data_IF_990097534937
#
_entry.id   IF_990097534937
#
_cell.length_a   1.000
_cell.length_b   1.000
_cell.length_c   1.000
_cell.angle_alpha   90.00
_cell.angle_beta   90.00
_cell.angle_gamma   90.00
#
_symmetry.space_group_name_H-M   'P 1'
#
loop_
_entity.id
_entity.type
_entity.pdbx_description
1 polymer ?
#
# COMPACT_ATOMS: atom_id res chain seq x y z
N UNK A 1 -6.33 -15.60 -11.55
CA UNK A 1 -5.53 -14.86 -10.83
C UNK A 1 -4.30 -15.61 -10.02
N UNK A 2 -4.91 -15.62 -9.06
CA UNK A 2 -4.54 -16.71 -7.97
C UNK A 2 -3.56 -18.14 -8.72
N UNK A 3 -4.11 -19.06 -9.81
CA UNK A 3 -3.94 -19.63 -9.98
C UNK A 3 -2.51 -19.88 -10.72
N UNK A 4 -1.81 -18.61 -11.15
CA UNK A 4 -0.83 -18.48 -12.02
C UNK A 4 0.21 -18.11 -11.26
N UNK A 5 0.22 -18.37 -10.08
CA UNK A 5 1.44 -18.30 -8.65
C UNK A 5 1.28 -19.26 -7.78
N UNK A 6 1.10 -20.56 -8.32
CA UNK A 6 0.96 -21.83 -7.99
C UNK A 6 2.33 -22.24 -6.82
N UNK A 7 3.93 -22.02 -7.83
CA UNK A 7 4.76 -22.33 -7.36
C UNK A 7 5.38 -21.44 -6.13
N UNK A 8 5.07 -20.03 -5.69
CA UNK A 8 5.58 -19.13 -4.90
C UNK A 8 4.38 -18.84 -4.13
N UNK A 9 3.22 -19.54 -3.74
CA UNK A 9 2.45 -19.55 -2.49
C UNK A 9 2.66 -19.19 -1.49
N UNK A 10 4.06 -20.02 -1.08
CA UNK A 10 4.81 -20.31 -0.17
C UNK A 10 5.27 -18.69 0.27
N UNK A 11 5.64 -18.13 -0.78
CA UNK A 11 6.28 -16.86 -0.37
C UNK A 11 5.35 -15.78 0.00
N UNK A 12 4.19 -15.91 -0.58
CA UNK A 12 3.17 -15.41 -0.40
C UNK A 12 2.78 -15.32 1.15
N UNK A 13 2.48 -16.27 1.37
CA UNK A 13 1.85 -17.33 2.63
C UNK A 13 3.03 -16.43 3.73
N UNK A 14 4.04 -16.55 4.09
CA UNK A 14 4.89 -16.13 4.73
C UNK A 14 5.07 -14.19 4.84
N UNK A 15 4.91 -13.89 3.58
CA UNK A 15 4.81 -12.70 3.75
C UNK A 15 3.38 -12.27 4.14
N UNK A 16 2.56 -12.86 3.89
CA UNK A 16 0.96 -12.25 4.78
C UNK A 16 1.43 -12.50 6.23
N UNK A 17 1.65 -13.75 6.73
CA UNK A 17 2.43 -13.88 8.15
C UNK A 17 2.94 -12.83 8.83
N UNK A 18 4.02 -12.99 8.28
CA UNK A 18 5.04 -11.34 8.06
C UNK A 18 3.83 -10.02 8.54
N UNK A 19 3.05 -9.86 7.31
CA UNK A 19 1.73 -8.53 7.35
C UNK A 19 1.18 -8.76 8.69
N UNK A 20 0.42 -10.14 9.26
CA UNK A 20 -0.54 -9.88 9.86
C UNK A 20 0.43 -9.50 11.20
N UNK A 21 1.31 -9.89 11.26
CA UNK A 21 2.49 -9.84 12.65
C UNK A 21 2.65 -8.23 13.04
N UNK A 22 2.99 -7.83 11.76
CA UNK A 22 3.43 -6.42 11.87
C UNK A 22 2.38 -5.17 12.08
N UNK A 23 1.26 -6.02 11.69
CA UNK A 23 -0.06 -4.96 11.46
C UNK A 23 -0.46 -4.88 12.90
N UNK A 24 -0.53 -5.77 13.76
CA UNK A 24 -0.68 -6.29 15.33
C UNK A 24 0.61 -5.57 16.31
N UNK A 25 1.85 -5.33 15.86
CA UNK A 25 2.45 -4.52 16.84
C UNK A 25 2.28 -3.25 17.06
N UNK A 26 1.77 -2.60 15.47
CA UNK A 26 1.33 -0.82 16.01
C UNK A 26 -0.17 -0.73 16.98
N UNK A 27 -0.75 -1.37 17.15
CA UNK A 27 -1.86 -0.94 18.69
C UNK A 27 -1.11 -1.78 20.07
N UNK A 28 -0.08 -2.62 19.61
CA UNK A 28 0.68 -3.38 20.63
C UNK A 28 1.42 -2.41 21.42
N UNK A 29 2.15 -1.62 20.63
CA UNK A 29 3.05 -0.26 21.19
C UNK A 29 2.05 0.56 21.69
N UNK A 30 0.95 1.07 21.06
CA UNK A 30 0.36 1.53 21.62
C UNK A 30 -0.08 1.69 23.28
N UNK A 31 -0.52 0.21 23.56
CA UNK A 31 -1.13 -0.38 25.12
C UNK A 31 0.72 -0.61 25.85
N UNK A 32 1.67 -0.73 25.38
CA UNK A 32 3.16 -0.46 26.19
C UNK A 32 3.22 0.69 26.71
N UNK A 33 2.69 1.71 25.30
CA UNK A 33 3.44 3.28 25.82
C UNK A 33 2.46 3.73 26.42
N UNK A 34 1.19 3.50 26.47
CA UNK A 34 -0.08 3.53 27.91
C UNK A 34 0.13 2.71 28.80
N UNK A 35 0.52 1.91 28.86
CA UNK A 35 1.30 1.31 30.58
C UNK A 35 2.55 1.81 31.04
N UNK A 36 3.51 2.37 30.28
CA UNK A 36 4.67 2.94 30.75
C UNK A 36 4.23 4.23 31.18
N UNK A 37 2.88 5.35 30.75
CA UNK A 37 2.80 6.50 31.32
C UNK A 37 2.16 5.97 32.45
N UNK A 38 1.63 5.02 32.83
CA UNK A 38 0.67 4.54 34.02
C UNK A 38 1.44 4.27 34.83
N UNK A 39 2.86 3.55 34.62
CA UNK A 39 3.91 3.02 35.33
C UNK A 39 4.94 4.88 36.37
N UNK A 40 4.48 5.78 35.57
CA UNK A 40 4.81 7.26 35.72
C UNK A 40 4.46 7.41 37.38
N UNK A 41 2.64 7.13 37.12
CA UNK A 41 2.34 8.01 38.34
C UNK A 41 2.16 6.99 39.57
N UNK A 42 3.41 6.06 39.69
CA UNK A 42 3.30 5.31 40.52
C UNK A 42 4.04 5.90 41.89
N UNK A 43 3.62 5.86 43.12
CA UNK A 43 4.45 6.88 44.26
C UNK A 43 6.06 6.37 44.69
N UNK A 44 6.21 4.93 44.42
CA UNK A 44 7.45 4.34 44.95
C UNK A 44 8.47 4.36 43.99
N UNK A 45 9.72 5.06 43.96
CA UNK A 45 10.57 5.56 43.28
C UNK A 45 11.18 4.04 43.03
N UNK A 46 11.56 2.79 43.58
CA UNK A 46 12.49 1.83 43.39
C UNK A 46 11.83 0.51 42.51
N UNK A 47 10.23 0.61 42.33
CA UNK A 47 9.60 -0.28 42.11
C UNK A 47 9.44 0.29 40.36
N UNK A 48 9.28 1.98 40.33
CA UNK A 48 9.35 2.50 39.07
C UNK A 48 10.26 2.43 38.26
N UNK A 49 11.68 2.40 38.95
CA UNK A 49 13.02 2.33 37.94
C UNK A 49 13.12 0.77 37.44
N UNK A 50 12.69 -0.11 37.88
CA UNK A 50 12.54 -1.48 37.46
C UNK A 50 11.09 -2.21 36.53
N UNK A 51 10.43 -1.37 36.58
CA UNK A 51 9.25 -1.36 35.48
C UNK A 51 9.71 -0.62 34.45
N UNK A 52 9.97 0.74 34.51
CA UNK A 52 10.72 1.65 33.20
C UNK A 52 11.45 0.75 32.52
N UNK A 53 12.36 0.29 33.01
CA UNK A 53 13.55 -0.39 32.24
C UNK A 53 12.87 -1.56 31.39
N UNK A 54 12.27 -2.46 32.41
CA UNK A 54 11.36 -3.31 31.37
C UNK A 54 10.33 -3.38 30.20
N UNK A 55 9.57 -2.11 30.45
CA UNK A 55 8.93 -1.70 29.47
C UNK A 55 9.58 -0.85 27.87
N UNK A 56 11.14 -0.32 28.58
CA UNK A 56 11.89 0.09 27.83
C UNK A 56 12.62 -0.82 27.25
N UNK A 57 12.45 -1.85 27.35
CA UNK A 57 13.40 -2.94 26.95
C UNK A 57 12.71 -3.95 25.76
N UNK A 58 10.93 -3.79 26.51
CA UNK A 58 10.05 -4.46 25.07
C UNK A 58 9.79 -3.35 23.71
N UNK A 59 10.24 -1.97 24.54
CA UNK A 59 9.70 -1.03 23.45
C UNK A 59 11.23 -1.34 22.33
N UNK A 60 11.99 -1.71 23.05
CA UNK A 60 13.20 -2.02 21.82
C UNK A 60 13.17 -3.30 21.11
N UNK A 61 12.84 -4.12 22.36
CA UNK A 61 12.42 -5.28 21.22
C UNK A 61 11.48 -5.15 20.25
N UNK A 62 10.33 -4.57 20.27
CA UNK A 62 9.05 -4.30 19.37
C UNK A 62 9.69 -3.61 18.15
N UNK A 63 10.81 -2.89 18.38
CA UNK A 63 11.24 -1.92 17.32
C UNK A 63 12.20 -3.32 16.53
N UNK A 64 12.65 -3.87 16.82
CA UNK A 64 13.91 -5.27 16.17
C UNK A 64 12.51 -5.59 15.25
N UNK A 65 11.85 -6.31 16.18
CA UNK A 65 10.78 -6.93 15.27
C UNK A 65 10.18 -6.61 14.02
N UNK A 66 10.09 -5.22 14.17
CA UNK A 66 9.23 -4.42 13.48
C UNK A 66 10.14 -3.85 11.96
N UNK A 67 11.41 -4.04 12.66
CA UNK A 67 12.41 -3.58 11.30
C UNK A 67 12.45 -4.96 10.66
N UNK A 68 12.84 -5.98 11.20
CA UNK A 68 13.35 -7.81 11.00
C UNK A 68 11.82 -8.08 9.61
N UNK A 69 10.42 -7.68 10.53
CA UNK A 69 9.00 -8.34 9.62
C UNK A 69 8.75 -7.41 8.77
N UNK A 70 9.36 -6.08 8.44
CA UNK A 70 9.53 -4.81 6.99
C UNK A 70 10.29 -5.52 6.37
N UNK A 71 11.19 -5.66 7.09
CA UNK A 71 12.41 -6.21 5.81
C UNK A 71 11.93 -7.37 5.19
N UNK A 72 11.84 -8.32 5.64
CA UNK A 72 11.25 -9.47 5.04
C UNK A 72 9.92 -9.23 4.07
N UNK A 73 8.86 -8.97 4.93
CA UNK A 73 7.84 -8.94 4.10
C UNK A 73 8.36 -8.19 2.26
N UNK A 74 9.20 -7.29 2.70
CA UNK A 74 9.61 -6.20 1.32
C UNK A 74 10.31 -6.97 0.65
N UNK A 75 11.10 -7.63 1.46
CA UNK A 75 12.12 -8.61 0.32
C UNK A 75 11.10 -9.96 -0.34
N UNK A 76 10.31 -10.83 0.47
CA UNK A 76 9.39 -11.61 0.11
C UNK A 76 8.00 -11.26 -1.26
N UNK A 77 7.59 -9.68 -0.99
CA UNK A 77 6.92 -9.23 -2.44
C UNK A 77 7.85 -8.68 -3.06
N UNK A 78 9.08 -8.09 -3.01
CA UNK A 78 9.87 -7.93 -3.86
C UNK A 78 10.25 -8.92 -5.21
N UNK A 79 10.54 -10.33 -4.45
CA UNK A 79 11.12 -11.26 -4.83
C UNK A 79 10.19 -12.17 -6.10
N UNK A 80 9.41 -12.20 -5.00
CA UNK A 80 7.78 -12.88 -5.82
C UNK A 80 7.20 -12.22 -6.78
N UNK A 81 7.72 -10.66 -6.95
CA UNK A 81 7.13 -9.99 -7.89
C UNK A 81 7.54 -10.04 -8.96
N UNK A 82 9.49 -9.81 -8.73
CA UNK A 82 10.47 -9.93 -9.82
C UNK A 82 10.33 -11.06 -10.89
N UNK A 83 9.89 -12.46 -10.09
CA UNK A 83 9.54 -13.32 -10.60
C UNK A 83 7.79 -13.38 -11.84
N UNK A 84 6.95 -12.68 -11.18
CA UNK A 84 5.92 -12.37 -11.58
C UNK A 84 5.76 -11.59 -13.02
N UNK A 85 6.88 -10.82 -12.79
CA UNK A 85 6.77 -9.77 -13.77
C UNK A 85 7.98 -10.63 -15.17
N UNK A 86 8.64 -11.53 -14.81
CA UNK A 86 9.37 -11.73 -16.15
C UNK A 86 8.75 -13.48 -15.97
N UNK A 87 7.27 -13.98 -15.45
CA UNK A 87 6.79 -15.11 -16.02
C UNK A 87 5.32 -14.35 -17.34
N UNK A 88 5.15 -12.49 -16.88
CA UNK A 88 4.15 -11.94 -17.37
C UNK A 88 5.06 -11.52 -18.97
N UNK A 89 5.96 -11.18 -19.15
CA UNK A 89 6.60 -10.85 -19.76
C UNK A 89 7.15 -11.86 -20.93
N UNK A 90 7.48 -13.01 -20.53
CA UNK A 90 7.45 -14.28 -21.24
C UNK A 90 6.01 -14.46 -22.01
N UNK A 91 4.77 -14.52 -21.43
CA UNK A 91 4.13 -15.17 -21.63
C UNK A 91 3.43 -14.11 -22.65
N UNK A 92 3.38 -12.97 -22.68
CA UNK A 92 2.85 -11.98 -23.36
C UNK A 92 3.43 -11.79 -24.97
N UNK A 93 4.99 -11.62 -24.34
CA UNK A 93 5.93 -11.98 -25.44
C UNK A 93 5.71 -13.15 -26.01
N UNK A 94 5.12 -14.00 -26.11
CA UNK A 94 4.88 -15.28 -26.79
C UNK A 94 3.30 -15.17 -27.33
N UNK A 95 2.43 -15.05 -26.84
CA UNK A 95 1.16 -14.15 -27.20
C UNK A 95 1.37 -13.45 -28.46
N UNK A 96 2.00 -12.44 -28.02
CA UNK A 96 2.29 -11.14 -29.59
C UNK A 96 3.33 -11.91 -30.42
N UNK A 97 3.96 -12.89 -30.43
CA UNK A 97 4.69 -13.93 -31.54
C UNK A 97 3.70 -14.95 -32.22
N UNK A 98 2.29 -14.84 -31.54
CA UNK A 98 1.64 -15.40 -32.09
C UNK A 98 0.41 -15.20 -33.56
N UNK A 99 0.68 -13.61 -33.21
CA UNK A 99 -0.93 -12.98 -33.67
C UNK A 99 -0.70 -12.75 -35.28
N UNK A 100 -1.58 -12.53 -36.21
CA UNK A 100 -1.40 -12.40 -37.29
C UNK A 100 -0.82 -11.44 -37.78
N UNK A 101 0.09 -10.77 -38.92
CA UNK A 101 0.57 -9.87 -39.65
C UNK A 101 -0.53 -8.71 -39.36
N UNK A 102 -1.96 -8.94 -40.03
CA UNK A 102 -2.90 -7.73 -39.69
C UNK A 102 -2.92 -7.10 -38.66
N UNK A 103 -2.41 -7.55 -37.58
CA UNK A 103 -2.47 -6.94 -35.96
C UNK A 103 -1.66 -6.16 -35.94
N UNK A 104 -0.41 -5.82 -36.44
CA UNK A 104 0.97 -5.28 -36.87
C UNK A 104 1.09 -4.53 -37.74
N UNK A 105 -0.51 -4.44 -38.63
CA UNK A 105 -0.43 -3.31 -39.82
C UNK A 105 -1.25 -2.16 -38.85
N UNK A 106 -1.98 -2.38 -37.52
CA UNK A 106 -2.71 -1.12 -37.05
C UNK A 106 -1.58 0.10 -36.45
N UNK A 107 -1.56 1.04 -36.80
CA UNK A 107 -0.58 2.16 -36.16
C UNK A 107 -0.72 2.04 -34.67
N UNK A 108 -1.67 1.64 -33.99
CA UNK A 108 -1.25 1.62 -32.57
C UNK A 108 -0.40 0.33 -32.05
N UNK A 109 -0.36 -0.89 -32.71
CA UNK A 109 0.28 -2.09 -32.54
C UNK A 109 1.86 -1.84 -32.82
N UNK A 110 2.74 -0.94 -33.46
CA UNK A 110 3.39 -0.40 -33.99
C UNK A 110 4.69 -1.48 -33.06
N UNK A 111 5.45 -2.16 -33.49
CA UNK A 111 6.42 -3.01 -32.57
C UNK A 111 7.27 -2.35 -31.49
N UNK A 112 7.71 -0.64 -31.63
CA UNK A 112 8.01 -0.20 -30.64
C UNK A 112 6.84 0.28 -29.03
N UNK A 113 5.85 0.03 -29.84
CA UNK A 113 3.97 0.52 -28.85
C UNK A 113 3.96 -0.27 -27.95
N UNK A 114 4.36 -1.77 -28.64
CA UNK A 114 4.10 -3.07 -27.53
C UNK A 114 4.99 -3.71 -27.08
N UNK A 115 6.27 -3.11 -27.42
CA UNK A 115 7.73 -3.47 -26.59
C UNK A 115 7.47 -2.06 -25.55
N UNK A 116 7.10 -1.85 -25.76
CA UNK A 116 6.64 -0.25 -24.35
C UNK A 116 5.95 -1.05 -23.78
N UNK A 117 4.14 -0.95 -23.89
CA UNK A 117 3.42 -1.74 -23.02
C UNK A 117 4.18 -3.01 -22.46
N UNK A 118 4.47 -3.62 -23.22
CA UNK A 118 5.15 -4.82 -22.64
C UNK A 118 5.95 -4.82 -20.99
N UNK A 119 6.61 -3.76 -21.40
CA UNK A 119 7.54 -3.38 -20.37
C UNK A 119 6.93 -2.76 -19.16
N UNK A 120 6.00 -1.64 -19.45
CA UNK A 120 5.37 -0.57 -18.53
C UNK A 120 4.19 -1.53 -17.83
N UNK A 121 3.42 -2.10 -18.96
CA UNK A 121 2.17 -2.96 -17.94
C UNK A 121 2.32 -4.09 -17.39
N UNK A 122 3.23 -5.02 -17.40
CA UNK A 122 3.71 -6.27 -16.85
C UNK A 122 4.28 -5.43 -15.91
N UNK A 123 4.75 -3.87 -15.68
CA UNK A 123 5.47 -3.70 -13.87
C UNK A 123 4.38 -2.97 -13.26
N UNK A 124 3.52 -2.49 -13.82
CA UNK A 124 2.76 -1.87 -13.43
C UNK A 124 1.58 -3.11 -12.23
N UNK A 125 1.04 -3.90 -13.12
CA UNK A 125 0.20 -4.82 -12.75
C UNK A 125 1.08 -5.88 -11.45
N UNK A 126 2.60 -5.82 -11.62
CA UNK A 126 2.84 -6.34 -10.27
C UNK A 126 2.99 -5.45 -9.48
N UNK A 127 3.21 -4.17 -9.69
CA UNK A 127 3.38 -2.93 -8.50
C UNK A 127 1.96 -3.22 -7.71
N UNK A 128 1.19 -2.72 -8.56
CA UNK A 128 -0.42 -2.64 -8.17
C UNK A 128 -0.81 -3.56 -7.54
N UNK A 129 -0.52 -5.10 -7.74
CA UNK A 129 -0.73 -6.77 -7.10
C UNK A 129 -0.33 -6.84 -5.95
N UNK A 130 0.72 -7.07 -6.20
CA UNK A 130 1.87 -7.34 -4.93
C UNK A 130 1.39 -6.56 -3.15
N UNK A 131 2.41 -5.91 -3.35
CA UNK A 131 2.50 -4.32 -2.59
C UNK A 131 1.60 -3.80 -2.38
N UNK A 132 0.82 -3.40 -2.95
CA UNK A 132 -0.70 -3.39 -2.78
C UNK A 132 -1.31 -3.82 -2.09
N UNK A 133 -1.65 -5.30 -2.19
CA UNK A 133 -2.64 -6.50 -1.56
C UNK A 133 -1.42 -6.55 0.00
N UNK A 134 -0.18 -6.75 -0.04
CA UNK A 134 0.14 -7.09 1.37
C UNK A 134 -0.06 -5.63 1.94
N UNK A 135 -0.24 -4.74 1.50
CA UNK A 135 -0.42 -3.44 2.37
C UNK A 135 -2.03 -3.26 2.86
N UNK A 136 -2.77 -3.25 1.86
CA UNK A 136 -4.19 -3.48 2.38
C UNK A 136 -4.00 -4.95 3.58
N UNK A 137 -3.89 -6.10 3.33
CA UNK A 137 -3.98 -7.13 4.39
C UNK A 137 -3.24 -6.61 5.90
N UNK A 138 -2.05 -5.88 6.08
CA UNK A 138 -1.35 -5.51 6.69
C UNK A 138 -2.34 -3.97 7.63
N UNK A 139 -2.81 -3.42 6.82
CA UNK A 139 -3.84 -2.62 7.56
C UNK A 139 -4.97 -3.08 7.90
N UNK A 140 -5.78 -4.11 7.10
CA UNK A 140 -6.93 -4.70 7.74
C UNK A 140 -6.50 -5.55 8.83
N UNK A 141 -5.16 -6.25 8.98
CA UNK A 141 -5.07 -6.95 10.31
C UNK A 141 -4.50 -5.42 11.53
N UNK A 142 -4.09 -4.70 11.23
CA UNK A 142 -3.69 -3.04 11.98
C UNK A 142 -5.23 -3.39 12.70
N UNK A 143 -6.28 -2.56 11.89
CA UNK A 143 -7.69 -2.67 12.31
C UNK A 143 -8.35 -3.20 12.96
N UNK A 144 -8.01 -4.66 12.38
CA UNK A 144 -8.52 -6.08 13.19
C UNK A 144 -8.21 -5.85 14.78
N UNK A 145 -7.10 -6.44 14.70
CA UNK A 145 -6.20 -6.15 16.49
C UNK A 145 -6.36 -5.07 17.07
N UNK A 146 -6.82 -3.83 16.60
CA UNK A 146 -6.81 -2.48 17.51
C UNK A 146 -7.84 -2.54 18.04
N UNK A 147 -8.98 -2.93 16.90
CA UNK A 147 -10.46 -2.98 17.47
C UNK A 147 -10.62 -4.17 18.60
N UNK A 148 -9.99 -4.76 18.82
CA UNK A 148 -10.04 -6.13 19.45
C UNK A 148 -9.12 -5.64 20.79
N UNK A 149 -8.26 -4.83 20.93
CA UNK A 149 -7.58 -4.12 21.81
C UNK A 149 -8.33 -3.62 22.47
N UNK A 150 -8.92 -2.56 21.97
CA UNK A 150 -10.23 -1.57 22.26
C UNK A 150 -11.59 -1.69 22.89
N UNK A 151 -11.86 -2.97 22.39
CA UNK A 151 -12.95 -3.67 23.44
C UNK A 151 -12.88 -4.50 24.50
N UNK A 152 -11.28 -5.02 24.68
CA UNK A 152 -11.04 -5.56 25.88
C UNK A 152 -10.65 -4.54 26.68
N UNK A 153 -9.96 -3.46 26.42
CA UNK A 153 -9.49 -2.27 27.36
C UNK A 153 -11.10 -1.70 28.18
N UNK A 154 -12.13 -0.86 27.33
CA UNK A 154 -13.45 -0.54 27.39
C UNK A 154 -13.98 -0.51 26.21
N UNK A 155 -15.55 -1.21 26.47
CA UNK A 155 -16.10 -1.45 25.55
C UNK A 155 -16.99 0.01 25.49
N UNK A 156 -17.24 0.56 26.51
CA UNK A 156 -18.00 1.76 26.31
C UNK A 156 -17.33 2.59 25.66
N UNK A 157 -16.12 3.14 26.11
CA UNK A 157 -15.43 4.30 25.02
C UNK A 157 -15.25 3.91 23.73
N UNK A 158 -15.13 2.33 23.34
CA UNK A 158 -14.88 1.67 22.09
C UNK A 158 -15.97 2.05 21.44
N UNK A 159 -17.55 1.72 21.56
CA UNK A 159 -18.62 2.35 21.44
C UNK A 159 -18.80 3.34 20.72
N UNK A 160 -18.53 4.68 21.64
CA UNK A 160 -18.63 6.11 20.98
C UNK A 160 -17.61 6.22 20.28
N UNK A 161 -16.16 5.86 19.95
CA UNK A 161 -15.66 6.29 18.78
C UNK A 161 -15.64 5.48 17.71
N UNK A 162 -16.44 4.67 18.23
CA UNK A 162 -17.25 4.03 17.06
C UNK A 162 -18.20 4.38 15.87
N UNK A 163 -18.98 5.21 16.87
CA UNK A 163 -19.91 6.19 16.57
C UNK A 163 -19.35 7.25 15.74
N UNK A 164 -18.49 7.49 16.12
CA UNK A 164 -17.22 8.62 15.06
C UNK A 164 -17.45 8.05 14.30
N UNK A 165 -16.95 6.82 14.04
CA UNK A 165 -16.12 6.67 12.37
C UNK A 165 -17.35 6.82 11.30
N UNK A 166 -18.32 6.54 11.09
CA UNK A 166 -18.66 7.29 9.97
C UNK A 166 -18.80 8.04 10.19
N UNK A 167 -19.19 9.35 11.00
CA UNK A 167 -19.26 10.69 10.38
C UNK A 167 -17.54 11.06 9.77
N UNK A 168 -16.38 9.90 10.31
CA UNK A 168 -14.47 10.65 9.47
C UNK A 168 -15.12 10.20 8.03
N UNK A 169 -16.10 9.03 7.82
CA UNK A 169 -15.78 8.18 6.43
C UNK A 169 -16.40 9.07 5.56
N UNK A 170 -17.29 9.88 5.97
CA UNK A 170 -18.34 10.79 5.05
C UNK A 170 -17.59 12.02 5.17
N UNK A 171 -17.25 12.67 6.01
CA UNK A 171 -15.94 13.48 5.81
C UNK A 171 -14.87 13.18 4.78
N UNK A 172 -14.40 12.39 5.04
CA UNK A 172 -13.30 11.58 3.63
C UNK A 172 -13.51 11.30 2.79
N UNK A 173 -14.85 11.19 2.49
CA UNK A 173 -14.89 10.75 1.33
C UNK A 173 -15.71 12.06 0.38
N UNK A 174 -16.71 12.80 1.17
CA UNK A 174 -16.84 14.46 0.21
C UNK A 174 -14.85 14.70 0.19
N UNK A 175 -13.93 14.78 1.25
CA UNK A 175 -12.54 15.54 0.64
C UNK A 175 -12.15 14.54 -0.51
N UNK A 176 -12.49 13.33 -0.82
CA UNK A 176 -11.53 12.81 -1.82
C UNK A 176 -12.61 13.00 -3.07
N UNK A 177 -13.87 13.44 -3.21
CA UNK A 177 -14.71 13.94 -4.21
C UNK A 177 -14.40 15.06 -4.36
N UNK A 178 -13.81 16.33 -3.55
CA UNK A 178 -13.87 17.44 -3.95
C UNK A 178 -12.21 17.40 -5.09
N UNK A 179 -11.36 16.21 -4.21
CA UNK A 179 -10.40 16.47 -4.75
C UNK A 179 -9.95 15.98 -6.23
N UNK A 180 -10.96 15.25 -6.38
CA UNK A 180 -10.85 14.35 -7.74
C UNK A 180 -11.79 15.69 -8.83
N UNK A 181 -12.91 16.48 -7.91
CA UNK A 181 -13.34 17.38 -9.18
C UNK A 181 -12.47 18.75 -9.45
N UNK A 182 -11.64 18.67 -8.32
CA UNK A 182 -10.94 19.69 -8.35
C UNK A 182 -9.46 19.26 -9.54
N UNK A 183 -9.08 18.05 -9.52
CA UNK A 183 -7.89 17.52 -10.61
C UNK A 183 -8.64 17.54 -11.75
N UNK A 184 -9.72 17.57 -11.94
CA UNK A 184 -10.46 17.38 -13.27
C UNK A 184 -10.61 19.01 -14.26
N UNK A 185 -11.21 19.54 -13.09
CA UNK A 185 -10.74 20.95 -13.21
C UNK A 185 -9.68 21.96 -13.86
N UNK A 186 -8.69 21.44 -13.14
CA UNK A 186 -7.34 21.52 -13.27
C UNK A 186 -6.64 21.22 -14.79
N UNK A 187 -7.28 20.03 -14.92
CA UNK A 187 -6.87 19.14 -15.79
C UNK A 187 -7.45 19.70 -17.53
N UNK A 188 -8.38 20.18 -17.32
CA UNK A 188 -9.50 20.95 -18.17
C UNK A 188 -8.77 22.75 -18.37
N UNK A 189 -8.66 23.31 -17.38
CA UNK A 189 -7.71 24.74 -17.59
C UNK A 189 -5.92 24.71 -18.14
N UNK A 190 -5.38 23.61 -18.11
CA UNK A 190 -4.13 23.07 -18.87
C UNK A 190 -4.33 22.50 -20.10
N UNK A 191 -5.65 21.57 -20.41
CA UNK A 191 -5.83 21.54 -21.74
C UNK A 191 -5.94 22.78 -22.81
N UNK A 192 -7.09 23.60 -22.10
CA UNK A 192 -7.33 24.71 -22.92
C UNK A 192 -6.06 26.18 -23.08
N UNK A 193 -5.28 26.19 -22.19
CA UNK A 193 -4.15 26.94 -22.25
C UNK A 193 -3.36 26.50 -23.43
N UNK A 194 -2.92 25.14 -23.02
CA UNK A 194 -2.12 24.08 -23.97
C UNK A 194 -3.03 24.32 -25.31
N UNK A 195 -3.75 24.25 -25.81
CA UNK A 195 -4.36 24.26 -27.42
C UNK A 195 -4.20 26.04 -27.34
N UNK A 196 -4.22 27.53 -26.27
CA UNK A 196 -4.01 28.90 -27.26
C UNK A 196 -2.56 28.58 -27.42
N UNK A 197 -1.99 28.32 -26.65
CA UNK A 197 -0.02 27.93 -27.26
C UNK A 197 0.23 27.23 -28.37
N UNK A 198 -0.45 26.24 -28.09
CA UNK A 198 -0.16 25.59 -29.73
C UNK A 198 -1.08 26.32 -30.71
N UNK A 199 -2.16 26.63 -30.75
CA UNK A 199 -2.63 27.15 -31.96
C UNK A 199 -1.88 29.25 -31.81
N UNK A 200 -1.07 29.55 -31.34
CA UNK A 200 -0.25 30.61 -31.27
C UNK A 200 1.07 30.57 -31.74
N UNK A 201 1.73 29.14 -31.31
CA UNK A 201 2.86 28.90 -31.60
C UNK A 201 3.07 28.30 -33.13
N UNK A 202 1.98 27.38 -34.02
CA UNK A 202 1.12 27.34 -34.69
C UNK A 202 1.25 28.67 -36.00
N UNK A 203 0.62 29.79 -35.48
CA UNK A 203 0.63 31.18 -36.20
C UNK A 203 2.15 31.61 -36.56
N UNK A 204 2.41 31.75 -35.27
CA UNK A 204 4.40 32.17 -35.46
C UNK A 204 4.78 31.61 -37.19
N UNK A 205 4.85 30.18 -36.95
CA UNK A 205 5.46 28.76 -37.71
C UNK A 205 4.74 29.45 -39.41
N UNK A 206 3.65 29.84 -39.35
CA UNK A 206 3.07 30.31 -40.55
C UNK A 206 3.60 31.63 -41.52
N UNK A 207 3.84 32.69 -40.78
CA UNK A 207 4.53 34.17 -41.28
C UNK A 207 6.32 33.60 -41.32
#
# INVERSE_FOLDING_TARGET
>A
MFLMNRPEWLYIAIGCVSCLCNGGIQPAFGVVLSKLTAVFQECDPKVQEERVILYVLLFVGFGVLMLTTLFLQGFLFACSGEALTKRLRSKTFHSILRQEIAYFDDPNNNTGALCTRLATEASAVQGATGVRIGLTLQNLAALGTGIIISFVFSWQLTLLILGFVPFMVIGGFLQSRLMTGFASKDKKAFENAGKVRYSFSRKILSI
#
